data_IF_982883558238
#
_entry.id   IF_982883558238
#
_cell.length_a   1.000
_cell.length_b   1.000
_cell.length_c   1.000
_cell.angle_alpha   90.00
_cell.angle_beta   90.00
_cell.angle_gamma   90.00
#
_symmetry.space_group_name_H-M   'P 1'
#
loop_
_entity.id
_entity.type
_entity.pdbx_description
1 polymer ?
#
# COMPACT_ATOMS: atom_id res chain seq x y z
N UNK A 1 25.38 5.85 0.91
CA UNK A 1 24.10 5.74 1.02
C UNK A 1 23.06 7.25 1.23
N UNK A 2 22.40 7.43 0.42
CA UNK A 2 21.17 8.12 -0.03
C UNK A 2 20.04 7.88 0.90
N UNK A 3 19.93 8.25 2.39
CA UNK A 3 19.22 7.83 2.87
C UNK A 3 17.04 8.79 2.51
N UNK A 4 16.21 8.35 2.57
CA UNK A 4 14.82 8.87 2.08
C UNK A 4 14.09 8.83 3.60
N UNK A 5 13.37 10.27 3.82
CA UNK A 5 12.63 10.23 4.39
C UNK A 5 11.28 9.98 4.17
N UNK A 6 10.71 9.00 5.02
CA UNK A 6 9.32 8.37 4.92
C UNK A 6 8.59 8.99 6.22
N UNK A 7 7.87 9.27 5.73
CA UNK A 7 7.01 9.52 6.64
C UNK A 7 5.35 8.36 6.60
N UNK A 8 4.71 8.02 7.87
CA UNK A 8 3.82 7.25 7.91
C UNK A 8 3.17 7.47 8.59
N UNK A 9 1.75 7.41 8.27
CA UNK A 9 0.48 7.76 9.07
C UNK A 9 -0.42 6.36 9.00
N UNK A 10 -0.63 5.90 10.69
CA UNK A 10 -1.41 4.57 10.68
C UNK A 10 -2.94 5.32 10.68
N UNK A 11 -3.68 5.01 10.06
CA UNK A 11 -5.12 5.80 9.95
C UNK A 11 -5.75 5.12 11.10
N UNK A 12 -5.90 3.65 11.83
CA UNK A 12 -6.61 3.10 12.95
C UNK A 12 -5.48 3.77 13.89
N UNK A 13 -4.29 4.22 13.73
CA UNK A 13 -2.99 3.94 14.85
C UNK A 13 -2.90 2.53 14.97
N UNK A 14 -3.25 1.33 14.56
CA UNK A 14 -2.39 0.24 15.04
C UNK A 14 -2.01 -0.40 13.67
N UNK A 15 -0.70 -0.87 14.27
CA UNK A 15 0.38 -1.57 13.22
C UNK A 15 -0.55 -2.81 12.36
N UNK A 16 0.04 -2.82 11.13
CA UNK A 16 -0.63 -3.85 10.03
C UNK A 16 -1.94 -3.52 9.85
N UNK A 17 -3.22 -2.36 10.60
CA UNK A 17 -4.01 -1.79 9.94
C UNK A 17 -3.84 -1.06 8.21
N UNK A 18 -4.69 -0.28 7.89
CA UNK A 18 -4.43 0.76 7.09
C UNK A 18 -3.81 1.61 7.44
N UNK A 19 -2.32 1.76 6.48
CA UNK A 19 -1.49 2.72 6.74
C UNK A 19 -1.12 3.12 5.64
N UNK A 20 -0.91 4.81 5.35
CA UNK A 20 -0.46 5.44 4.38
C UNK A 20 0.65 5.53 4.03
N UNK A 21 1.34 6.48 3.30
CA UNK A 21 3.21 6.42 3.64
C UNK A 21 3.72 7.73 2.31
N UNK A 22 3.99 8.49 2.47
CA UNK A 22 4.74 9.64 1.63
C UNK A 22 6.67 9.84 2.10
N UNK A 23 7.07 9.93 0.60
CA UNK A 23 8.37 10.20 0.61
C UNK A 23 8.87 11.51 0.69
N UNK A 24 9.50 11.73 1.28
CA UNK A 24 10.44 13.46 1.15
C UNK A 24 10.46 14.05 -0.37
N UNK A 25 10.08 14.80 -0.82
CA UNK A 25 10.58 14.86 -2.62
C UNK A 25 9.43 14.09 -3.72
N UNK A 26 9.04 13.36 -3.00
CA UNK A 26 7.84 12.61 -4.53
C UNK A 26 6.72 12.68 -4.19
N UNK A 27 6.13 12.82 -5.30
CA UNK A 27 4.41 13.68 -5.23
C UNK A 27 3.51 11.63 -5.36
N UNK A 28 4.03 10.84 -4.92
CA UNK A 28 3.25 9.79 -5.11
C UNK A 28 2.77 9.71 -3.78
N UNK A 29 1.59 8.77 -3.04
CA UNK A 29 1.31 8.44 -2.12
C UNK A 29 0.99 6.29 -2.54
N UNK A 30 1.46 6.05 -1.18
CA UNK A 30 1.33 4.83 -0.74
C UNK A 30 1.01 3.70 0.27
N UNK A 31 -0.07 3.41 -0.26
CA UNK A 31 -1.91 2.82 0.97
C UNK A 31 -1.09 1.38 0.85
N UNK A 32 -1.07 0.94 2.42
CA UNK A 32 -1.25 -0.82 2.32
C UNK A 32 -2.21 -0.82 3.45
N UNK A 33 -2.80 -1.91 2.98
CA UNK A 33 -3.68 -2.29 4.38
C UNK A 33 -4.27 -4.19 4.11
N UNK A 34 -4.32 -4.58 5.18
CA UNK A 34 -4.85 -6.06 4.94
C UNK A 34 -5.75 -6.44 3.69
N UNK A 35 -5.67 -7.49 3.28
CA UNK A 35 -6.69 -7.88 1.80
C UNK A 35 -7.74 -7.56 2.85
N UNK A 36 -8.41 -8.28 3.47
CA UNK A 36 -10.22 -8.37 4.71
C UNK A 36 -10.30 -7.12 4.06
N UNK A 37 -9.52 -5.86 4.17
CA UNK A 37 -10.14 -4.39 4.03
C UNK A 37 -9.71 -3.68 2.86
N UNK A 38 -9.34 -4.56 1.60
CA UNK A 38 -9.26 -3.95 0.36
C UNK A 38 -10.48 -3.26 0.02
N UNK A 39 -11.57 -4.09 0.26
CA UNK A 39 -12.81 -3.42 0.05
C UNK A 39 -12.88 -2.12 0.22
N UNK A 40 -12.67 -1.76 0.94
CA UNK A 40 -12.90 -0.59 1.90
C UNK A 40 -11.79 0.33 1.42
N UNK A 41 -10.91 -0.30 1.34
CA UNK A 41 -9.60 0.79 0.62
C UNK A 41 -9.70 1.53 -1.03
N UNK A 42 -10.39 0.73 -1.83
CA UNK A 42 -10.77 0.91 -3.01
C UNK A 42 -12.06 1.75 -3.40
N UNK A 43 -12.40 2.50 -1.99
CA UNK A 43 -13.31 3.52 -2.33
C UNK A 43 -12.94 4.77 -1.48
N UNK A 44 -11.86 4.78 -1.21
CA UNK A 44 -11.37 6.09 -0.62
C UNK A 44 -11.38 7.02 -1.82
N UNK A 45 -11.46 8.46 -1.76
CA UNK A 45 -10.78 9.26 -2.75
C UNK A 45 -9.73 9.10 -3.24
N UNK A 46 -8.52 9.25 -2.32
CA UNK A 46 -6.88 8.81 -2.66
C UNK A 46 -6.91 8.04 -3.56
N UNK A 47 -7.55 7.17 -3.81
CA UNK A 47 -7.75 6.22 -5.00
C UNK A 47 -8.53 6.36 -5.93
N UNK A 48 -8.91 7.35 -6.30
CA UNK A 48 -9.78 7.90 -7.21
C UNK A 48 -9.04 8.43 -8.91
N UNK A 49 -7.87 7.72 -9.05
CA UNK A 49 -6.94 8.51 -9.99
C UNK A 49 -6.36 7.51 -10.25
N UNK A 50 -5.29 7.13 -11.49
CA UNK A 50 -4.77 5.92 -11.68
C UNK A 50 -3.70 5.37 -10.95
N UNK A 51 -3.69 4.71 -10.70
CA UNK A 51 -3.05 3.72 -9.58
C UNK A 51 -2.58 2.43 -10.05
N UNK A 52 -1.49 1.63 -9.17
CA UNK A 52 -0.96 0.30 -9.73
C UNK A 52 -0.96 -0.33 -8.00
N UNK A 53 -1.84 -1.35 -8.09
CA UNK A 53 -1.81 -2.07 -6.68
C UNK A 53 -1.03 -3.25 -6.53
N UNK A 54 -0.11 -3.53 -5.76
CA UNK A 54 0.33 -4.94 -5.09
C UNK A 54 -0.71 -6.24 -4.40
N UNK A 55 -0.61 -7.38 -5.12
CA UNK A 55 -0.97 -8.18 -3.83
C UNK A 55 -0.34 -9.15 -3.94
N UNK A 56 0.27 -9.26 -2.77
CA UNK A 56 1.02 -10.53 -2.32
C UNK A 56 0.66 -11.57 -1.74
N UNK A 57 1.00 -12.84 -2.03
CA UNK A 57 0.79 -14.13 -1.13
C UNK A 57 1.92 -15.28 -1.06
N UNK A 58 1.02 -16.38 -0.45
CA UNK A 58 2.54 -17.44 -0.68
C UNK A 58 2.27 -17.69 -2.13
N UNK A 59 3.65 -18.37 -2.46
CA UNK A 59 3.67 -19.37 -4.28
C UNK A 59 3.49 -20.65 -3.37
N UNK A 60 3.37 -21.30 -4.53
CA UNK A 60 3.24 -23.04 -4.46
C UNK A 60 4.73 -23.48 -3.55
N UNK A 61 5.74 -22.83 -3.56
CA UNK A 61 7.15 -23.64 -3.09
C UNK A 61 7.74 -22.88 -1.64
N UNK A 62 6.88 -21.66 -0.57
CA UNK A 62 6.86 -21.09 0.17
C UNK A 62 7.51 -19.62 0.22
N UNK A 63 7.68 -19.38 -1.47
CA UNK A 63 7.93 -17.89 -1.38
C UNK A 63 6.91 -16.88 -1.86
N UNK A 64 6.75 -15.67 -1.95
CA UNK A 64 5.99 -14.72 -2.39
C UNK A 64 5.87 -14.58 -3.48
N UNK A 65 4.44 -14.84 -4.15
CA UNK A 65 3.86 -14.34 -5.18
C UNK A 65 3.40 -12.90 -5.05
N UNK A 66 3.70 -12.06 -5.90
CA UNK A 66 3.30 -10.86 -6.18
C UNK A 66 2.45 -10.34 -7.58
N UNK A 67 0.99 -10.51 -7.27
CA UNK A 67 -0.11 -9.69 -8.59
C UNK A 67 0.00 -8.32 -8.70
N UNK A 68 0.97 -7.58 -9.76
CA UNK A 68 0.39 -5.98 -10.31
C UNK A 68 -0.41 -5.97 -10.82
N UNK A 69 -1.69 -5.20 -10.33
CA UNK A 69 -2.44 -4.78 -11.46
C UNK A 69 -2.67 -2.74 -11.53
N UNK A 70 -3.21 -2.56 -12.63
CA UNK A 70 -4.19 -1.16 -12.50
C UNK A 70 -5.09 -1.01 -12.10
N UNK A 71 -5.75 0.13 -12.06
CA UNK A 71 -6.93 0.97 -11.91
C UNK A 71 -7.27 2.37 -12.54
#
# INVERSE_FOLDING_TARGET
>A
MSGRHIELFLVDGTPGGLTTAEILNWTGQVLSAPRAEMSALVRRAELSGTCVYFLLGPDEQGGTRCYIGET
#
